data_IF_133229576828
#
_entry.id   IF_133229576828
#
_cell.length_a   1.000
_cell.length_b   1.000
_cell.length_c   1.000
_cell.angle_alpha   90.00
_cell.angle_beta   90.00
_cell.angle_gamma   90.00
#
_symmetry.space_group_name_H-M   'P 1'
#
loop_
_entity.id
_entity.type
_entity.pdbx_description
1 polymer ?
#
# COMPACT_ATOMS: atom_id res chain seq x y z
N UNK A 1 -25.08 17.61 -33.22
CA UNK A 1 -24.24 18.63 -32.43
C UNK A 1 -23.86 18.35 -31.30
N UNK A 2 -22.97 17.35 -30.88
CA UNK A 2 -22.79 16.89 -29.17
C UNK A 2 -22.13 18.53 -28.75
N UNK A 3 -22.86 19.12 -27.32
CA UNK A 3 -22.44 19.66 -26.63
C UNK A 3 -20.68 19.30 -26.10
N UNK A 4 -19.98 19.77 -26.02
CA UNK A 4 -18.81 19.87 -25.41
C UNK A 4 -18.48 19.31 -23.79
N UNK A 5 -18.41 18.19 -23.21
CA UNK A 5 -18.22 18.20 -21.65
C UNK A 5 -17.40 19.24 -21.53
N UNK A 6 -18.12 20.10 -20.63
CA UNK A 6 -17.49 21.00 -19.55
C UNK A 6 -16.48 20.50 -18.37
N UNK A 7 -15.43 20.62 -18.81
CA UNK A 7 -14.46 19.69 -17.83
C UNK A 7 -14.58 20.93 -16.24
N UNK A 8 -14.84 20.46 -15.73
CA UNK A 8 -14.65 22.17 -14.30
C UNK A 8 -13.37 22.26 -13.94
N UNK A 9 -12.77 22.96 -14.78
CA UNK A 9 -11.30 23.58 -14.42
C UNK A 9 -11.28 24.64 -12.71
N UNK A 10 -10.51 23.93 -11.79
CA UNK A 10 -10.45 24.80 -10.80
C UNK A 10 -10.33 26.14 -10.89
N UNK A 11 -10.60 27.06 -10.68
CA UNK A 11 -10.24 28.56 -10.61
C UNK A 11 -10.77 29.35 -9.68
N UNK A 12 -9.94 30.51 -9.48
CA UNK A 12 -9.63 31.28 -8.84
C UNK A 12 -10.09 33.27 -9.33
N UNK A 13 -11.45 33.40 -9.00
CA UNK A 13 -11.46 34.98 -9.36
C UNK A 13 -10.50 35.97 -8.69
N UNK A 14 -9.23 36.64 -9.59
CA UNK A 14 -9.18 37.67 -8.80
C UNK A 14 -9.10 39.40 -9.60
N UNK A 15 -9.30 40.83 -9.04
CA UNK A 15 -9.16 41.41 -9.55
C UNK A 15 -7.94 42.05 -10.34
N UNK A 16 -8.53 43.40 -10.88
CA UNK A 16 -7.61 43.84 -11.91
C UNK A 16 -6.31 44.30 -11.06
N UNK A 17 -6.42 44.66 -9.90
CA UNK A 17 -4.66 44.16 -9.26
C UNK A 17 -4.94 43.54 -8.03
N UNK A 18 -4.36 42.38 -8.59
CA UNK A 18 -4.37 41.54 -6.78
C UNK A 18 -3.53 41.56 -5.85
N UNK A 19 -4.71 41.38 -4.83
CA UNK A 19 -4.35 41.80 -3.39
C UNK A 19 -3.89 40.43 -2.59
N UNK A 20 -3.05 40.50 -1.62
CA UNK A 20 -2.62 39.78 -0.83
C UNK A 20 -3.64 38.35 -0.69
N UNK A 21 -4.61 38.25 -0.65
CA UNK A 21 -5.71 37.70 -0.54
C UNK A 21 -6.01 36.77 -2.38
N UNK A 22 -5.73 37.27 -3.12
CA UNK A 22 -5.72 36.95 -4.18
C UNK A 22 -5.03 36.24 -4.45
N UNK A 23 -3.34 36.46 -3.89
CA UNK A 23 -2.27 35.68 -4.06
C UNK A 23 -2.28 34.41 -3.37
N UNK A 24 -3.01 34.70 -1.70
CA UNK A 24 -3.13 33.37 -0.97
C UNK A 24 -3.74 32.29 -1.69
N UNK A 25 -5.16 32.63 -2.09
CA UNK A 25 -5.81 32.23 -3.07
C UNK A 25 -5.89 30.94 -4.30
N UNK A 26 -4.67 31.66 -4.91
CA UNK A 26 -3.91 30.88 -5.82
C UNK A 26 -2.96 29.93 -5.31
N UNK A 27 -2.17 30.52 -4.06
CA UNK A 27 -1.56 29.24 -3.81
C UNK A 27 -2.26 28.20 -3.01
N UNK A 28 -2.98 28.31 -2.27
CA UNK A 28 -4.14 27.37 -1.94
C UNK A 28 -4.56 26.42 -3.04
N UNK A 29 -4.78 26.96 -4.05
CA UNK A 29 -5.76 25.89 -4.95
C UNK A 29 -4.38 25.34 -5.91
N UNK A 30 -3.57 26.27 -5.97
CA UNK A 30 -2.20 25.20 -6.55
C UNK A 30 -1.39 24.33 -5.89
N UNK A 31 -1.58 24.57 -4.01
CA UNK A 31 -1.03 23.16 -3.36
C UNK A 31 -2.35 22.42 -3.25
N UNK A 32 -3.43 22.41 -3.67
CA UNK A 32 -4.61 21.74 -3.73
C UNK A 32 -4.55 20.58 -4.82
N UNK A 33 -4.01 21.08 -5.80
CA UNK A 33 -4.40 20.73 -7.30
C UNK A 33 -3.12 19.32 -6.98
N UNK A 34 -1.26 19.76 -6.81
CA UNK A 34 -0.18 19.55 -6.50
C UNK A 34 -0.95 18.43 -5.74
N UNK A 35 -1.55 18.10 -4.75
CA UNK A 35 -1.55 17.59 -3.41
C UNK A 35 -2.34 16.68 -4.09
N UNK A 36 -3.31 16.50 -4.72
CA UNK A 36 -4.30 15.66 -5.54
C UNK A 36 -3.96 14.72 -6.42
N UNK A 37 -2.97 15.35 -7.66
CA UNK A 37 -1.84 14.94 -8.09
C UNK A 37 -1.04 13.77 -7.83
N UNK A 38 -0.41 14.77 -6.55
CA UNK A 38 0.89 13.39 -5.80
C UNK A 38 -0.17 12.39 -5.64
N UNK A 39 -1.03 12.38 -4.63
CA UNK A 39 -2.05 11.50 -4.15
C UNK A 39 -2.25 10.21 -5.23
N UNK A 40 -2.72 10.95 -6.26
CA UNK A 40 -3.34 10.52 -7.16
C UNK A 40 -1.89 9.10 -8.02
N UNK A 41 -0.83 9.83 -8.12
CA UNK A 41 0.48 9.29 -8.67
C UNK A 41 0.56 7.91 -7.93
N UNK A 42 0.74 7.95 -6.41
CA UNK A 42 1.11 7.25 -5.52
C UNK A 42 -0.02 6.29 -5.21
N UNK A 43 -1.34 6.12 -5.28
CA UNK A 43 -1.95 5.43 -5.62
C UNK A 43 -2.45 4.56 -6.83
N UNK A 44 -1.83 5.09 -8.34
CA UNK A 44 -1.66 4.54 -9.34
C UNK A 44 -0.21 3.43 -9.18
N UNK A 45 1.04 3.85 -8.18
CA UNK A 45 2.00 3.48 -8.44
C UNK A 45 1.69 2.20 -7.22
N UNK A 46 1.09 1.52 -5.99
CA UNK A 46 0.45 1.39 -5.55
C UNK A 46 -0.09 0.26 -5.73
N UNK A 47 -1.07 0.98 -6.76
CA UNK A 47 -2.12 -0.68 -7.59
C UNK A 47 -0.97 -1.11 -8.43
N UNK A 48 -0.19 -0.98 -9.41
CA UNK A 48 1.31 -1.06 -9.66
C UNK A 48 1.87 -2.63 -8.85
N UNK A 49 2.23 -1.76 -7.60
CA UNK A 49 3.02 -3.30 -7.07
C UNK A 49 1.98 -3.80 -6.71
N UNK A 50 0.35 -3.78 -6.18
CA UNK A 50 -0.18 -5.17 -6.17
C UNK A 50 -0.79 -5.81 -7.27
N UNK A 51 -0.04 -7.11 -7.30
CA UNK A 51 -0.10 -8.14 -8.50
C UNK A 51 -1.30 -9.24 -7.74
N UNK A 52 -1.95 -9.15 -9.49
CA UNK A 52 -3.59 -10.29 -8.75
C UNK A 52 -2.94 -11.23 -8.45
N UNK A 53 -1.72 -12.68 -8.93
CA UNK A 53 -1.09 -12.74 -8.66
C UNK A 53 -1.11 -13.51 -6.82
N UNK A 54 -0.67 -12.23 -6.65
CA UNK A 54 -0.42 -11.90 -4.96
C UNK A 54 -1.39 -11.00 -4.14
N UNK A 55 -2.50 -11.55 -4.83
CA UNK A 55 -3.89 -11.16 -4.31
C UNK A 55 -4.58 -11.92 -3.85
N UNK A 56 -5.03 -12.79 -2.48
CA UNK A 56 -5.61 -13.90 -1.66
C UNK A 56 -6.67 -13.33 -0.73
N UNK A 57 -7.70 -13.74 -1.52
CA UNK A 57 -8.95 -13.30 -0.50
C UNK A 57 -9.23 -14.79 0.09
N UNK A 58 -10.44 -14.57 1.45
CA UNK A 58 -11.30 -15.77 1.83
C UNK A 58 -9.40 -16.85 2.11
N UNK A 59 -8.33 -16.50 2.79
CA UNK A 59 -7.33 -16.73 2.91
C UNK A 59 -7.43 -17.65 4.42
N UNK A 60 -6.77 -19.27 4.15
CA UNK A 60 -7.40 -20.34 5.34
C UNK A 60 -5.76 -19.95 6.27
N UNK A 61 -4.69 -19.15 6.01
CA UNK A 61 -3.73 -19.38 6.99
C UNK A 61 -4.03 -18.99 8.60
N UNK A 62 -3.13 -20.21 9.34
CA UNK A 62 -3.78 -20.10 10.94
C UNK A 62 -2.23 -19.27 11.22
N UNK A 63 -1.09 -19.08 10.86
CA UNK A 63 0.05 -18.14 11.51
C UNK A 63 0.62 -17.74 10.57
N UNK A 64 1.34 -16.68 11.40
CA UNK A 64 2.45 -15.87 10.47
C UNK A 64 3.35 -16.67 9.34
N UNK A 65 4.07 -17.96 10.02
CA UNK A 65 4.74 -18.91 9.58
C UNK A 65 4.18 -19.30 8.25
N UNK A 66 3.17 -19.33 8.09
CA UNK A 66 2.40 -20.60 6.85
C UNK A 66 2.46 -19.06 5.99
N UNK A 67 1.93 -17.90 6.19
CA UNK A 67 2.03 -17.06 5.45
C UNK A 67 3.51 -16.63 5.07
N UNK A 68 4.40 -16.63 5.64
CA UNK A 68 5.66 -16.34 5.53
C UNK A 68 6.21 -16.73 4.20
N UNK A 69 5.83 -18.48 4.27
CA UNK A 69 6.92 -19.93 3.45
C UNK A 69 5.87 -19.81 2.55
N UNK A 70 4.07 -19.77 2.28
CA UNK A 70 4.11 -19.47 0.95
C UNK A 70 3.82 -18.12 0.37
N UNK A 71 4.24 -17.01 0.54
CA UNK A 71 4.08 -16.11 -0.23
C UNK A 71 5.79 -16.26 -0.65
N UNK A 72 6.74 -16.33 0.34
CA UNK A 72 7.88 -16.23 0.02
C UNK A 72 8.37 -17.13 -1.09
N UNK A 73 7.66 -18.65 -1.35
CA UNK A 73 7.85 -19.61 -2.02
C UNK A 73 7.13 -19.02 -3.52
N UNK A 74 6.24 -18.36 -3.41
CA UNK A 74 5.81 -17.76 -4.96
C UNK A 74 6.49 -16.12 -5.06
N UNK A 75 6.93 -15.74 -3.93
CA UNK A 75 7.95 -14.55 -4.73
C UNK A 75 9.09 -14.81 -5.61
N UNK A 76 9.73 -16.32 -4.52
CA UNK A 76 10.87 -16.65 -5.54
C UNK A 76 10.50 -17.54 -6.90
N UNK A 77 9.99 -17.82 -6.73
CA UNK A 77 9.42 -19.02 -7.92
C UNK A 77 8.75 -17.75 -9.46
N UNK A 78 8.62 -16.60 -8.83
CA UNK A 78 8.12 -15.40 -9.82
C UNK A 78 9.21 -14.31 -9.95
N UNK A 79 10.66 -14.90 -9.27
CA UNK A 79 11.34 -13.89 -9.38
C UNK A 79 11.00 -12.10 -8.81
N UNK A 80 10.82 -11.95 -8.01
CA UNK A 80 10.38 -10.94 -7.13
C UNK A 80 11.41 -11.08 -6.06
N UNK A 81 12.20 -11.73 -5.69
CA UNK A 81 12.74 -11.94 -4.13
C UNK A 81 14.07 -13.03 -4.41
N UNK A 82 15.20 -13.00 -4.13
CA UNK A 82 16.05 -14.03 -3.78
C UNK A 82 15.93 -14.80 -2.68
N UNK A 83 16.43 -16.03 -2.35
CA UNK A 83 16.58 -17.14 -1.37
C UNK A 83 16.32 -16.28 0.01
N UNK A 84 17.07 -15.54 0.39
CA UNK A 84 17.73 -14.53 1.37
C UNK A 84 16.76 -13.52 1.47
N UNK A 85 15.48 -13.23 1.08
CA UNK A 85 14.27 -12.48 1.42
C UNK A 85 13.85 -12.76 2.87
N UNK A 86 13.34 -14.43 2.77
CA UNK A 86 12.73 -14.57 3.72
C UNK A 86 13.68 -14.77 5.03
N UNK A 87 14.58 -14.75 5.03
CA UNK A 87 15.30 -14.60 6.24
C UNK A 87 15.23 -13.49 7.13
N UNK A 88 15.39 -12.10 5.61
CA UNK A 88 15.54 -10.98 5.94
C UNK A 88 14.04 -10.54 6.54
N UNK A 89 13.04 -10.95 5.65
CA UNK A 89 12.01 -11.05 6.29
C UNK A 89 11.15 -11.20 8.08
N UNK A 90 11.84 -12.27 8.52
CA UNK A 90 11.80 -13.24 9.86
C UNK A 90 12.95 -12.49 10.33
N UNK A 91 14.32 -12.14 10.45
CA UNK A 91 14.44 -10.87 11.07
C UNK A 91 14.22 -9.79 11.61
N UNK A 92 13.39 -9.55 10.34
CA UNK A 92 12.73 -8.01 10.49
C UNK A 92 11.60 -8.20 11.59
N UNK A 93 10.51 -9.15 11.32
CA UNK A 93 9.49 -9.49 12.36
C UNK A 93 10.03 -9.80 13.16
N UNK A 94 11.08 -10.39 14.09
CA UNK A 94 11.04 -11.20 15.16
C UNK A 94 12.05 -9.53 16.14
N UNK A 95 12.33 -8.50 15.36
CA UNK A 95 13.08 -7.32 16.18
C UNK A 95 11.92 -6.36 17.10
N UNK A 96 10.40 -6.47 15.72
CA UNK A 96 9.49 -5.69 16.47
C UNK A 96 8.22 -6.21 16.17
N UNK A 97 7.35 -6.95 15.99
CA UNK A 97 6.02 -7.08 15.38
C UNK A 97 5.29 -6.15 14.17
N UNK A 98 5.37 -6.60 13.45
CA UNK A 98 4.54 -5.85 12.14
C UNK A 98 3.02 -5.11 12.46
N UNK A 99 2.86 -6.19 13.21
CA UNK A 99 1.08 -6.44 13.58
C UNK A 99 0.64 -5.31 14.44
N UNK A 100 -0.29 -4.44 13.89
CA UNK A 100 -1.40 -2.93 14.90
C UNK A 100 -2.69 -3.78 14.42
N UNK A 101 -2.99 -3.85 15.98
CA UNK A 101 -4.78 -4.15 15.65
C UNK A 101 -4.78 -5.54 14.66
N UNK A 102 -5.45 -5.60 13.51
CA UNK A 102 -5.97 -6.66 13.04
C UNK A 102 -4.83 -6.40 11.49
N UNK A 103 -4.35 -5.35 11.49
CA UNK A 103 -3.65 -5.61 10.48
C UNK A 103 -2.08 -6.09 10.69
N UNK A 104 -1.32 -6.50 9.77
CA UNK A 104 0.16 -6.66 9.79
C UNK A 104 0.78 -6.11 8.24
N UNK A 105 2.08 -5.54 8.27
CA UNK A 105 2.38 -5.30 7.61
C UNK A 105 4.14 -5.65 7.44
N UNK A 106 4.16 -6.91 7.07
CA UNK A 106 5.37 -7.29 7.34
C UNK A 106 6.43 -7.22 5.88
N UNK A 107 7.46 -6.88 5.90
CA UNK A 107 8.24 -6.40 5.16
C UNK A 107 10.32 -6.87 5.85
N UNK A 108 10.96 -6.68 4.78
CA UNK A 108 12.19 -7.08 4.70
C UNK A 108 13.10 -6.05 5.68
N UNK A 109 13.72 -6.54 6.07
CA UNK A 109 15.06 -5.25 6.24
C UNK A 109 15.63 -4.63 5.73
N UNK A 110 16.01 -3.34 5.67
CA UNK A 110 17.02 -2.43 5.30
C UNK A 110 18.46 -3.10 4.68
N UNK A 111 18.72 -3.54 4.10
CA UNK A 111 20.02 -4.28 4.51
C UNK A 111 20.99 -3.97 2.65
N UNK A 112 22.49 -3.75 2.87
CA UNK A 112 23.09 -3.21 1.46
C UNK A 112 22.61 -4.46 0.50
N UNK A 113 22.52 -5.26 1.04
CA UNK A 113 22.77 -6.62 -0.07
C UNK A 113 21.11 -6.63 -0.55
N UNK A 114 20.79 -6.44 -1.87
CA UNK A 114 19.24 -6.47 -1.73
C UNK A 114 18.95 -7.70 -2.34
N UNK A 115 17.68 -7.99 -1.49
CA UNK A 115 17.00 -9.31 -1.50
C UNK A 115 15.63 -9.12 -2.75
N UNK A 116 15.31 -7.99 -2.84
CA UNK A 116 14.20 -7.97 -3.86
C UNK A 116 14.47 -7.57 -4.93
N UNK A 117 14.15 -8.78 -5.80
CA UNK A 117 14.95 -8.23 -6.95
C UNK A 117 13.71 -7.53 -8.09
N UNK A 118 12.46 -7.32 -7.92
CA UNK A 118 11.51 -6.57 -8.01
C UNK A 118 10.32 -6.05 -7.09
N UNK A 119 10.25 -4.93 -7.33
CA UNK A 119 9.18 -4.44 -5.87
C UNK A 119 7.63 -5.04 -5.99
N UNK A 120 6.96 -5.20 -5.32
CA UNK A 120 5.69 -6.06 -5.57
C UNK A 120 5.08 -5.51 -4.12
N UNK A 121 3.40 -5.89 -3.65
CA UNK A 121 3.04 -6.07 -2.69
C UNK A 121 1.90 -7.30 -2.61
N UNK A 122 1.93 -8.28 -1.62
CA UNK A 122 1.22 -9.53 -1.10
C UNK A 122 0.21 -8.87 -0.68
N UNK A 123 -1.13 -8.97 -0.35
CA UNK A 123 -2.43 -8.70 -0.08
C UNK A 123 -3.01 -10.02 0.53
N UNK A 124 -3.08 -10.02 2.09
CA UNK A 124 -3.95 -11.64 2.15
C UNK A 124 -4.80 -10.98 3.76
N UNK A 125 -5.82 -11.24 3.11
CA UNK A 125 -7.45 -10.91 3.18
C UNK A 125 -8.25 -12.10 3.67
N UNK A 126 -7.91 -12.53 5.02
CA UNK A 126 -8.53 -13.75 5.89
C UNK A 126 -9.82 -13.22 6.70
N UNK A 127 -11.02 -14.06 6.57
CA UNK A 127 -11.94 -13.57 7.44
C UNK A 127 -11.58 -14.45 8.94
N UNK A 128 -11.19 -15.56 8.80
CA UNK A 128 -10.81 -16.17 10.59
C UNK A 128 -9.64 -15.46 10.82
N UNK A 129 -9.11 -15.51 12.15
CA UNK A 129 -8.02 -14.29 12.56
C UNK A 129 -6.75 -15.43 12.10
N UNK A 130 -5.73 -14.80 11.44
CA UNK A 130 -4.26 -15.51 11.83
C UNK A 130 -3.31 -15.25 12.68
N UNK A 131 -2.85 -16.06 13.86
CA UNK A 131 -2.10 -16.03 14.93
C UNK A 131 -1.07 -15.26 14.20
N UNK A 132 -0.69 -14.08 15.15
CA UNK A 132 0.38 -13.61 14.53
C UNK A 132 1.11 -12.83 16.05
N UNK A 133 2.05 -13.83 16.77
CA UNK A 133 2.85 -13.50 17.99
C UNK A 133 2.11 -13.67 19.15
N UNK A 134 1.66 -12.48 19.75
CA UNK A 134 0.72 -12.01 21.04
C UNK A 134 -0.52 -11.79 20.49
N UNK A 135 -1.08 -11.51 19.54
CA UNK A 135 -1.89 -10.77 18.61
C UNK A 135 -2.41 -11.84 17.40
N UNK A 136 -3.59 -11.24 16.86
CA UNK A 136 -4.10 -12.16 15.37
C UNK A 136 -4.24 -10.95 14.53
N UNK A 137 -4.25 -11.31 13.51
CA UNK A 137 -4.63 -10.21 11.98
C UNK A 137 -5.69 -10.95 11.29
N UNK A 138 -6.63 -10.35 10.43
CA UNK A 138 -7.58 -10.10 9.38
C UNK A 138 -6.28 -10.24 7.79
N UNK A 139 -5.83 -8.91 7.64
CA UNK A 139 -4.67 -7.94 7.28
C UNK A 139 -3.87 -7.92 6.41
N UNK A 140 -3.25 -8.69 5.71
CA UNK A 140 -1.70 -8.81 6.02
C UNK A 140 -1.71 -7.93 4.06
N UNK A 141 -0.58 -6.95 4.49
CA UNK A 141 0.10 -6.71 3.61
C UNK A 141 1.84 -6.35 3.49
N UNK A 142 2.26 -7.76 2.67
CA UNK A 142 3.92 -8.29 2.57
C UNK A 142 4.44 -7.31 2.13
N UNK A 143 4.93 -6.10 2.04
CA UNK A 143 5.68 -5.68 1.41
C UNK A 143 7.14 -5.92 0.91
N UNK A 144 7.42 -6.13 -0.47
CA UNK A 144 8.90 -5.99 -1.08
C UNK A 144 9.30 -5.30 -1.97
N UNK A 145 9.75 -4.23 -1.65
CA UNK A 145 10.37 -3.29 -2.34
C UNK A 145 11.96 -3.26 -2.37
N UNK A 146 12.63 -3.12 -3.83
CA UNK A 146 13.54 -2.68 -3.99
C UNK A 146 14.32 -1.37 -3.11
N UNK A 147 15.73 -1.40 -3.11
CA UNK A 147 16.54 -0.11 -2.54
C UNK A 147 16.01 0.99 -2.51
N UNK A 148 15.78 1.51 -4.16
CA UNK A 148 15.41 2.52 -4.99
C UNK A 148 14.07 2.73 -4.91
N UNK A 149 13.14 1.77 -4.59
CA UNK A 149 11.47 2.38 -4.15
C UNK A 149 11.10 2.40 -2.93
N UNK A 150 12.17 2.52 -1.64
CA UNK A 150 12.06 2.30 -0.44
C UNK A 150 11.72 3.95 0.05
N UNK A 151 11.71 4.91 -1.03
CA UNK A 151 11.55 6.02 -0.49
C UNK A 151 9.49 6.14 -0.78
N UNK A 152 8.97 5.27 -1.27
CA UNK A 152 7.78 5.04 -1.49
C UNK A 152 7.14 4.57 -0.23
N UNK A 153 7.97 3.79 0.63
CA UNK A 153 7.37 2.84 2.36
C UNK A 153 6.50 3.93 2.59
N UNK A 154 6.71 4.91 3.32
CA UNK A 154 6.35 5.72 3.96
C UNK A 154 4.67 5.98 3.20
N UNK A 155 4.61 6.34 1.92
CA UNK A 155 3.31 6.49 1.38
C UNK A 155 2.68 5.72 1.14
N UNK A 156 2.99 4.17 0.90
CA UNK A 156 2.41 2.68 0.56
C UNK A 156 1.65 2.64 2.20
N UNK A 157 2.89 2.74 3.40
CA UNK A 157 2.71 2.35 4.50
C UNK A 157 0.99 3.38 5.01
N UNK A 158 0.96 4.12 4.61
CA UNK A 158 0.23 5.80 5.02
C UNK A 158 -0.86 4.82 4.23
N UNK A 159 -0.95 5.11 3.43
CA UNK A 159 -2.29 4.55 2.20
C UNK A 159 -3.05 3.29 3.16
N UNK A 160 -2.19 2.31 3.53
CA UNK A 160 -2.34 1.03 3.81
C UNK A 160 -3.15 0.94 5.37
N UNK A 161 -2.96 1.80 6.11
CA UNK A 161 -3.45 2.13 7.38
C UNK A 161 -4.38 2.96 7.23
N UNK A 162 -4.36 3.90 6.22
CA UNK A 162 -5.62 4.83 6.33
C UNK A 162 -7.37 4.11 5.87
N UNK A 163 -6.27 3.25 4.48
CA UNK A 163 -7.78 2.55 4.13
C UNK A 163 -8.44 1.36 5.17
N UNK A 164 -7.54 0.34 5.75
CA UNK A 164 -7.66 -0.13 7.50
C UNK A 164 -8.40 0.33 8.05
N UNK A 165 -8.12 1.68 8.62
CA UNK A 165 -8.76 2.69 9.59
C UNK A 165 -10.44 3.05 9.55
N UNK A 166 -10.37 3.02 8.10
CA UNK A 166 -11.68 3.36 7.49
C UNK A 166 -12.39 2.16 7.34
N UNK A 167 -13.64 2.14 8.70
CA UNK A 167 -14.39 1.22 8.65
C UNK A 167 -15.28 0.73 7.45
N UNK A 168 -15.90 1.13 6.68
CA UNK A 168 -16.34 0.91 5.33
C UNK A 168 -15.53 0.56 4.33
N UNK A 169 -14.08 0.76 4.50
CA UNK A 169 -13.28 0.09 3.51
C UNK A 169 -12.77 -0.96 3.69
N UNK A 170 -12.39 -1.33 5.25
CA UNK A 170 -12.35 -2.38 5.83
C UNK A 170 -12.93 -3.25 5.38
N UNK A 171 -14.27 -3.30 5.68
CA UNK A 171 -15.14 -4.44 5.43
C UNK A 171 -15.93 -4.13 3.98
N UNK A 172 -15.69 -3.71 2.93
CA UNK A 172 -15.70 -3.90 1.63
C UNK A 172 -14.26 -4.78 1.09
N UNK A 173 -13.04 -4.85 2.23
CA UNK A 173 -12.37 -5.40 1.38
C UNK A 173 -12.59 -6.71 1.92
N UNK A 174 -13.13 -6.94 2.83
CA UNK A 174 -13.53 -8.40 3.47
C UNK A 174 -14.54 -9.14 2.93
N UNK A 175 -15.05 -8.51 2.08
CA UNK A 175 -16.15 -8.68 1.34
C UNK A 175 -15.79 -8.83 -0.03
N UNK A 176 -14.92 -8.17 -0.66
CA UNK A 176 -14.40 -8.93 -2.11
C UNK A 176 -13.65 -9.98 -2.32
N UNK A 177 -14.55 -10.69 -3.34
CA UNK A 177 -14.35 -12.33 -3.67
C UNK A 177 -13.33 -12.57 -4.76
N UNK A 178 -13.27 -11.40 -5.46
CA UNK A 178 -12.18 -11.60 -6.26
C UNK A 178 -11.29 -10.03 -6.58
N UNK A 179 -9.81 -10.69 -6.85
CA UNK A 179 -9.23 -9.47 -7.61
C UNK A 179 -9.59 -7.96 -8.53
N UNK A 180 -10.20 -7.15 -8.35
CA UNK A 180 -10.64 -6.45 -9.49
C UNK A 180 -10.25 -4.88 -9.05
#
# INVERSE_FOLDING_TARGET
MKVPFFVSVPSVKIGCIPTEVDIQNIKDLVDGITNRNKKQEIENSIRDLVKRDLFFVNAEFKTKEEVFNKINELLLRKNFVSEKFYDKLVERENIVSTAIDDLAIPHSMNTEEECVLRSCISVILSKEPISWGTTSVNYVFLIALKNEDRLFFKDVFGIITSAITDNKTKKELLSCNEYD
#
